data_IF_681822066461
#
_entry.id   IF_681822066461
#
_cell.length_a   1.000
_cell.length_b   1.000
_cell.length_c   1.000
_cell.angle_alpha   90.00
_cell.angle_beta   90.00
_cell.angle_gamma   90.00
#
_symmetry.space_group_name_H-M   'P 1'
#
loop_
_entity.id
_entity.type
_entity.pdbx_description
1 polymer ?
#
# COMPACT_ATOMS: atom_id res chain seq x y z
N UNK A 1 14.76 27.74 -11.40
CA UNK A 1 13.53 27.08 -11.78
C UNK A 1 14.07 25.21 -11.62
N UNK A 2 14.95 24.99 -12.30
CA UNK A 2 15.38 23.47 -11.98
C UNK A 2 15.53 22.85 -10.33
N UNK A 3 16.79 24.07 -9.70
CA UNK A 3 17.20 23.55 -8.57
C UNK A 3 15.58 23.75 -7.49
N UNK A 4 14.81 24.99 -7.74
CA UNK A 4 13.33 24.67 -6.93
C UNK A 4 12.19 23.95 -7.16
N UNK A 5 12.44 23.14 -7.91
CA UNK A 5 11.64 21.87 -8.00
C UNK A 5 12.50 20.52 -7.44
N UNK A 6 13.70 20.48 -7.51
CA UNK A 6 14.29 19.57 -6.56
C UNK A 6 13.84 19.84 -5.13
N UNK A 7 13.67 20.71 -4.55
CA UNK A 7 13.65 21.57 -2.91
C UNK A 7 11.92 19.99 -2.73
N UNK A 8 11.32 20.48 -3.82
CA UNK A 8 9.90 20.03 -3.72
C UNK A 8 9.74 18.17 -3.53
N UNK A 9 10.94 17.39 -3.97
CA UNK A 9 11.00 16.10 -4.17
C UNK A 9 12.30 15.50 -3.21
N UNK A 10 12.23 16.38 -2.13
CA UNK A 10 12.85 15.54 -0.46
C UNK A 10 12.18 14.45 -0.21
N UNK A 11 12.99 13.43 0.30
CA UNK A 11 12.67 12.16 0.69
C UNK A 11 11.62 12.48 1.42
N UNK A 12 11.60 13.53 3.08
CA UNK A 12 10.70 13.63 3.64
C UNK A 12 9.10 14.18 2.99
N UNK A 13 9.61 15.63 1.74
CA UNK A 13 7.99 15.69 1.01
C UNK A 13 7.75 14.45 0.02
N UNK A 14 8.12 13.64 -0.11
CA UNK A 14 7.78 11.97 -0.64
C UNK A 14 6.59 11.58 0.07
N UNK A 15 7.34 11.12 1.49
CA UNK A 15 7.24 10.55 2.45
C UNK A 15 5.64 10.95 2.95
N UNK A 16 5.11 12.87 2.86
CA UNK A 16 4.04 13.22 3.36
C UNK A 16 3.16 13.28 1.89
N UNK A 17 3.50 13.19 0.43
CA UNK A 17 2.96 13.22 -0.56
C UNK A 17 2.56 11.61 -0.59
N UNK A 18 3.01 10.91 -0.51
CA UNK A 18 2.50 9.23 -0.82
C UNK A 18 1.53 9.36 0.79
N UNK A 19 1.55 9.51 1.88
CA UNK A 19 0.39 9.66 3.39
C UNK A 19 -0.77 10.28 2.79
N UNK A 20 -0.52 11.81 2.89
CA UNK A 20 -1.75 12.30 1.76
C UNK A 20 -2.72 11.57 0.87
N UNK A 21 -1.80 11.14 -0.44
CA UNK A 21 -2.05 11.21 -1.49
C UNK A 21 -3.00 9.84 -1.39
N UNK A 22 -2.44 8.70 -0.74
CA UNK A 22 -3.59 7.26 -0.76
C UNK A 22 -4.74 7.89 0.52
N UNK A 23 -5.05 9.22 1.33
CA UNK A 23 -5.52 9.06 1.84
C UNK A 23 -7.32 9.02 1.36
N UNK A 24 -7.74 10.00 0.11
CA UNK A 24 -8.63 9.97 -0.65
C UNK A 24 -9.23 8.55 -0.97
N UNK A 25 -8.36 7.98 -1.21
CA UNK A 25 -8.67 6.59 -2.01
C UNK A 25 -8.80 5.63 -0.72
N UNK A 26 -8.81 5.39 0.55
CA UNK A 26 -8.79 4.48 1.60
C UNK A 26 -10.39 5.15 2.07
N UNK A 27 -10.59 6.58 2.06
CA UNK A 27 -11.90 7.32 2.25
C UNK A 27 -13.31 6.58 1.27
N UNK A 28 -12.35 6.48 0.08
CA UNK A 28 -13.83 5.81 -1.00
C UNK A 28 -13.72 4.58 -0.47
N UNK A 29 -12.63 3.60 -0.37
CA UNK A 29 -12.67 2.14 0.06
C UNK A 29 -13.81 2.06 1.02
N UNK A 30 -13.55 2.74 1.94
CA UNK A 30 -14.29 2.67 3.40
C UNK A 30 -15.66 3.00 3.66
N UNK A 31 -15.93 4.36 3.11
CA UNK A 31 -16.83 5.26 3.16
C UNK A 31 -18.21 5.34 2.10
N UNK A 32 -17.76 4.60 1.08
CA UNK A 32 -18.26 4.61 -0.52
C UNK A 32 -17.88 3.53 -1.46
N UNK A 33 -17.55 2.12 -1.41
CA UNK A 33 -17.01 1.24 -1.97
C UNK A 33 -17.61 0.88 -2.67
N UNK A 34 -19.46 1.21 -3.32
CA UNK A 34 -20.12 1.10 -4.07
C UNK A 34 -20.52 1.80 -5.05
N UNK A 35 -19.80 3.12 -4.86
CA UNK A 35 -20.19 4.39 -5.89
C UNK A 35 -19.20 4.28 -7.13
N UNK A 36 -20.01 4.83 -8.05
CA UNK A 36 -19.40 4.93 -9.44
C UNK A 36 -18.28 5.51 -9.72
N UNK A 37 -17.36 6.60 -8.49
CA UNK A 37 -16.37 7.19 -8.68
C UNK A 37 -15.41 5.68 -7.29
N UNK A 38 -15.83 5.53 -6.78
CA UNK A 38 -15.33 4.10 -5.63
C UNK A 38 -15.07 2.90 -6.88
N UNK A 39 -15.84 3.04 -7.60
CA UNK A 39 -15.54 1.49 -8.62
C UNK A 39 -13.95 2.41 -10.00
N UNK A 40 -14.43 3.70 -10.46
CA UNK A 40 -13.04 3.93 -11.37
C UNK A 40 -12.63 4.13 -10.05
N UNK A 41 -12.40 4.22 -9.70
CA UNK A 41 -10.57 5.05 -8.45
C UNK A 41 -10.19 3.79 -7.88
N UNK A 42 -11.27 2.57 -7.24
CA UNK A 42 -10.50 1.82 -6.59
C UNK A 42 -10.13 0.22 -7.80
N UNK A 43 -11.02 0.04 -8.65
CA UNK A 43 -11.08 -0.99 -9.24
C UNK A 43 -9.86 -0.36 -10.47
N UNK A 44 -9.66 0.74 -10.33
CA UNK A 44 -8.51 1.10 -11.27
C UNK A 44 -7.19 1.02 -11.05
N UNK A 45 -6.41 0.70 -11.86
CA UNK A 45 -5.03 0.67 -11.74
C UNK A 45 -3.75 2.21 -11.02
N UNK A 46 -4.46 2.96 -11.56
CA UNK A 46 -4.29 4.31 -11.53
C UNK A 46 -3.41 4.42 -10.13
N UNK A 47 -4.25 4.06 -9.14
CA UNK A 47 -3.31 4.30 -7.48
C UNK A 47 -1.94 3.76 -7.42
N UNK A 48 -1.88 2.47 -7.64
CA UNK A 48 -1.02 1.78 -7.52
C UNK A 48 -0.15 1.95 -8.63
N UNK A 49 -0.47 2.56 -9.60
CA UNK A 49 0.42 2.94 -11.02
C UNK A 49 1.36 4.14 -10.49
N UNK A 50 0.82 5.21 -10.31
CA UNK A 50 1.37 5.93 -9.06
C UNK A 50 2.24 6.07 -8.19
N UNK A 51 1.91 5.10 -7.31
CA UNK A 51 2.89 4.37 -5.93
C UNK A 51 3.75 3.93 -6.53
N UNK A 52 4.00 3.16 -7.98
CA UNK A 52 5.10 2.41 -8.24
C UNK A 52 5.71 3.01 -8.70
N UNK A 53 5.43 4.00 -9.84
CA UNK A 53 6.06 5.15 -10.21
C UNK A 53 6.84 5.74 -9.43
N UNK A 54 6.51 6.18 -8.16
CA UNK A 54 7.01 6.78 -7.13
C UNK A 54 8.23 5.72 -6.81
N UNK A 55 8.10 4.65 -6.07
CA UNK A 55 8.75 3.41 -5.92
C UNK A 55 10.20 3.03 -7.15
N UNK A 56 9.69 3.53 -8.15
CA UNK A 56 10.52 3.92 -9.26
C UNK A 56 11.65 5.09 -9.19
N UNK A 57 11.24 6.37 -8.67
CA UNK A 57 11.60 7.33 -8.88
C UNK A 57 12.61 7.74 -7.41
N UNK A 58 12.27 7.00 -6.63
CA UNK A 58 13.09 6.91 -5.45
C UNK A 58 14.09 5.75 -5.51
N UNK A 59 13.58 4.42 -6.43
CA UNK A 59 15.22 3.46 -6.21
C UNK A 59 16.25 4.13 -7.61
N UNK A 60 15.62 5.11 -8.55
CA UNK A 60 16.46 5.55 -9.61
C UNK A 60 17.46 6.85 -9.07
N UNK A 61 16.54 7.72 -7.52
CA UNK A 61 17.56 8.47 -6.69
C UNK A 61 18.52 8.08 -5.84
N UNK A 62 18.27 6.87 -5.34
CA UNK A 62 19.23 6.19 -4.85
C UNK A 62 20.10 5.66 -5.86
N UNK A 63 20.08 5.05 -7.05
CA UNK A 63 21.21 4.70 -7.68
C UNK A 63 21.96 5.87 -8.69
N UNK A 64 21.29 7.27 -8.63
CA UNK A 64 22.40 8.45 -8.89
C UNK A 64 23.13 8.92 -7.50
N UNK A 65 22.73 8.74 -6.18
CA UNK A 65 23.32 8.93 -5.27
C UNK A 65 24.88 7.64 -4.76
N UNK A 66 24.76 6.87 -5.60
CA UNK A 66 25.89 5.69 -5.37
C UNK A 66 25.54 4.54 -4.87
N UNK A 67 24.22 4.43 -4.25
CA UNK A 67 23.59 3.47 -2.75
C UNK A 67 23.85 2.12 -3.67
N UNK A 68 24.68 1.34 -2.57
CA UNK A 68 25.02 0.17 -2.35
C UNK A 68 23.63 -0.83 -2.52
N UNK A 69 23.41 -1.30 -3.54
CA UNK A 69 22.04 -2.38 -4.12
C UNK A 69 22.64 -3.55 -3.36
N UNK A 70 23.78 -4.02 -3.75
CA UNK A 70 24.25 -5.64 -3.05
C UNK A 70 23.91 -5.79 -2.17
N UNK A 71 24.16 -4.38 -1.24
CA UNK A 71 24.06 -4.35 0.67
C UNK A 71 22.26 -5.14 0.67
N UNK A 72 21.39 -4.92 -0.18
CA UNK A 72 20.06 -5.21 -0.24
C UNK A 72 19.62 -6.52 -0.29
N UNK A 73 20.17 -7.80 -0.61
CA UNK A 73 20.28 -8.93 -0.37
C UNK A 73 20.75 -9.70 0.97
N UNK A 74 21.41 -8.84 1.83
CA UNK A 74 21.75 -9.01 3.22
C UNK A 74 20.36 -8.97 3.98
N UNK A 75 19.26 -8.35 3.44
CA UNK A 75 18.11 -8.58 3.97
C UNK A 75 17.80 -9.99 4.48
N UNK A 76 18.04 -11.28 3.40
CA UNK A 76 17.52 -12.76 4.22
C UNK A 76 18.38 -12.90 4.95
N UNK A 77 19.54 -12.71 5.22
CA UNK A 77 20.95 -13.51 5.90
C UNK A 77 20.62 -13.11 7.54
N UNK A 78 19.83 -12.39 8.20
CA UNK A 78 19.91 -12.08 9.67
C UNK A 78 19.13 -10.70 9.88
N UNK A 79 18.26 -11.35 11.24
CA UNK A 79 17.36 -9.85 11.71
C UNK A 79 18.76 -8.44 11.94
N UNK A 80 19.71 -8.56 11.92
CA UNK A 80 20.96 -7.42 12.26
C UNK A 80 20.48 -6.98 10.96
N UNK A 81 21.25 -7.74 10.13
CA UNK A 81 21.17 -7.20 8.85
C UNK A 81 20.31 -6.10 8.23
N UNK A 82 19.07 -6.85 8.35
CA UNK A 82 17.86 -6.18 8.16
C UNK A 82 17.59 -4.76 8.66
N UNK A 83 17.86 -5.11 10.14
CA UNK A 83 17.74 -3.88 11.36
C UNK A 83 18.62 -2.28 10.71
N UNK A 84 20.32 -2.95 10.01
CA UNK A 84 20.94 -2.06 9.85
C UNK A 84 20.02 -1.26 8.25
N UNK A 85 19.75 -2.25 7.37
CA UNK A 85 19.12 -1.47 6.29
C UNK A 85 17.65 -0.47 6.41
N UNK A 86 17.02 -0.87 7.54
CA UNK A 86 16.02 0.00 8.25
C UNK A 86 16.87 1.38 8.71
N UNK A 87 17.66 1.20 8.85
CA UNK A 87 18.25 2.74 9.44
C UNK A 87 19.21 3.61 8.23
N UNK A 88 18.93 3.21 6.96
CA UNK A 88 19.05 3.90 5.71
C UNK A 88 17.00 4.36 5.16
N UNK A 89 17.59 5.77 5.47
CA UNK A 89 16.01 6.62 4.77
C UNK A 89 15.51 6.66 3.67
N UNK A 90 16.12 5.90 2.43
CA UNK A 90 16.38 5.49 1.22
C UNK A 90 15.44 4.52 0.98
N UNK A 91 16.23 3.54 1.99
CA UNK A 91 15.86 2.16 2.11
C UNK A 91 14.43 2.18 2.52
N UNK A 92 14.26 2.82 3.65
CA UNK A 92 13.04 2.98 4.34
C UNK A 92 11.86 3.34 4.13
N UNK A 93 12.20 4.33 2.82
CA UNK A 93 11.49 5.17 2.16
C UNK A 93 11.24 4.05 0.57
N UNK A 94 11.51 3.32 -0.08
CA UNK A 94 11.58 2.17 -0.55
C UNK A 94 10.61 1.03 -0.20
N UNK A 95 10.50 0.63 1.23
CA UNK A 95 9.52 -0.27 2.08
C UNK A 95 8.18 0.50 2.43
N UNK A 96 8.56 1.49 2.76
CA UNK A 96 7.14 2.54 3.14
C UNK A 96 6.00 2.64 1.93
N UNK A 97 7.03 2.96 1.05
CA UNK A 97 6.04 2.91 -0.40
C UNK A 97 5.63 1.63 -0.72
N UNK A 98 6.32 0.46 -0.55
CA UNK A 98 5.94 -0.91 -1.18
C UNK A 98 4.68 -1.55 -0.14
N UNK A 99 4.90 -0.93 1.24
CA UNK A 99 3.82 -0.98 2.35
C UNK A 99 3.00 -0.53 2.29
N UNK A 100 2.50 0.75 1.80
CA UNK A 100 1.74 1.77 1.76
C UNK A 100 0.80 1.13 0.03
N UNK A 101 1.57 1.13 -1.09
CA UNK A 101 0.72 0.05 -1.95
C UNK A 101 0.18 -1.34 -2.36
N UNK A 102 0.91 -2.21 -1.33
CA UNK A 102 0.18 -3.12 -0.77
C UNK A 102 -0.67 -3.32 -0.36
N UNK A 103 -0.93 -2.66 0.85
CA UNK A 103 -2.37 -2.17 1.65
C UNK A 103 -3.43 -1.71 0.92
N UNK A 104 -2.91 -0.89 -0.18
CA UNK A 104 -3.77 0.13 -0.86
C UNK A 104 -4.46 -1.17 -1.65
N UNK A 105 -4.02 -1.73 -2.05
CA UNK A 105 -4.43 -3.07 -3.18
C UNK A 105 -4.90 -3.82 -2.97
N UNK A 106 -4.71 -4.46 -1.33
CA UNK A 106 -5.75 -5.49 -0.38
C UNK A 106 -6.52 -4.90 0.08
N UNK A 107 -6.88 -3.51 0.44
CA UNK A 107 -8.07 -2.74 0.57
C UNK A 107 -8.99 -3.01 -0.74
N UNK A 108 -8.66 -2.63 -1.97
CA UNK A 108 -9.28 -2.86 -3.14
C UNK A 108 -9.54 -3.81 -3.44
N UNK A 109 -8.93 -4.88 -3.11
CA UNK A 109 -9.35 -6.52 -3.43
C UNK A 109 -10.23 -7.05 -2.54
N UNK A 110 -9.98 -6.73 -0.76
CA UNK A 110 -11.23 -6.65 -0.19
C UNK A 110 -12.18 -6.08 0.13
N UNK A 111 -12.73 -5.12 -0.97
CA UNK A 111 -13.99 -4.50 -0.91
C UNK A 111 -14.64 -5.35 -2.40
N UNK A 112 -13.86 -5.70 -3.15
CA UNK A 112 -14.38 -6.47 -4.34
C UNK A 112 -14.90 -7.77 -4.18
N UNK A 113 -13.65 -8.32 -3.16
CA UNK A 113 -14.06 -9.61 -2.59
C UNK A 113 -15.66 -9.53 -1.98
N UNK A 114 -15.81 -8.67 -0.95
CA UNK A 114 -16.77 -8.48 -0.47
C UNK A 114 -17.84 -8.12 -0.84
N UNK A 115 -18.00 -7.48 -2.07
CA UNK A 115 -18.99 -7.52 -3.04
C UNK A 115 -19.38 -8.46 -3.70
N UNK A 116 -18.59 -9.59 -4.17
CA UNK A 116 -18.97 -10.78 -4.86
C UNK A 116 -19.93 -11.75 -3.72
N UNK A 117 -19.50 -11.78 -2.68
CA UNK A 117 -20.19 -12.68 -1.71
C UNK A 117 -21.57 -11.65 -0.45
N UNK A 118 -21.50 -10.45 -0.80
CA UNK A 118 -22.83 -9.49 -0.40
C UNK A 118 -22.42 -9.36 0.86
N UNK A 119 -21.35 -9.42 1.19
CA UNK A 119 -21.06 -8.88 2.38
C UNK A 119 -21.51 -7.36 2.91
N UNK A 120 -22.29 -7.03 4.14
CA UNK A 120 -22.73 -5.75 4.42
C UNK A 120 -20.67 -4.97 4.25
N UNK A 121 -21.62 -3.67 3.96
CA UNK A 121 -19.95 -2.90 4.15
C UNK A 121 -19.79 -2.10 5.56
N UNK A 122 -20.58 -1.84 6.43
CA UNK A 122 -20.06 -1.84 7.56
C UNK A 122 -19.28 -2.49 8.15
N UNK A 123 -19.43 -3.96 8.16
CA UNK A 123 -18.80 -5.33 8.70
C UNK A 123 -17.63 -5.52 7.99
N UNK A 124 -17.51 -5.11 6.36
CA UNK A 124 -16.04 -4.80 5.72
C UNK A 124 -15.11 -3.46 6.59
N UNK A 125 -15.99 -2.42 6.90
CA UNK A 125 -15.19 -1.08 6.75
C UNK A 125 -14.62 -1.12 8.12
N UNK A 126 -14.73 -2.36 8.91
CA UNK A 126 -13.72 -2.52 10.42
C UNK A 126 -12.35 -3.02 9.98
N UNK A 127 -12.23 -4.09 9.18
CA UNK A 127 -11.05 -4.63 8.71
C UNK A 127 -10.12 -3.89 7.25
N UNK A 128 -10.84 -2.93 6.69
CA UNK A 128 -10.17 -2.19 5.98
C UNK A 128 -9.70 -1.21 6.49
N UNK A 129 -9.88 -0.11 7.87
CA UNK A 129 -9.45 0.34 8.74
C UNK A 129 -8.57 -0.28 9.13
N UNK A 130 -8.23 -1.19 9.11
CA UNK A 130 -7.18 -1.98 10.02
C UNK A 130 -6.23 -2.74 8.90
N UNK A 131 -6.59 -2.44 7.94
CA UNK A 131 -5.28 -2.93 6.78
C UNK A 131 -4.83 -1.51 6.33
N UNK A 132 -5.47 -0.72 6.09
CA UNK A 132 -4.63 1.24 6.31
C UNK A 132 -3.79 1.04 6.96
N UNK A 133 -3.84 0.70 8.18
CA UNK A 133 -3.04 0.47 9.60
C UNK A 133 -2.06 -0.29 9.69
N UNK A 134 -2.44 -1.62 9.90
CA UNK A 134 -1.74 -2.70 9.90
C UNK A 134 -2.16 -3.68 8.92
N UNK A 135 -1.78 -3.98 7.80
CA UNK A 135 -2.18 -4.83 6.74
C UNK A 135 -2.44 -6.14 6.82
N UNK A 136 -1.65 -6.92 7.37
CA UNK A 136 -1.70 -8.20 7.45
C UNK A 136 -3.28 -8.33 8.62
N UNK A 137 -2.92 -7.52 9.45
CA UNK A 137 -4.10 -8.19 10.48
C UNK A 137 -5.21 -7.73 10.18
N UNK A 138 -5.61 -6.26 9.22
CA UNK A 138 -6.72 -5.91 8.74
C UNK A 138 -7.43 -7.40 7.91
N UNK A 139 -6.02 -7.68 7.13
CA UNK A 139 -6.95 -8.68 6.40
C UNK A 139 -7.50 -9.96 6.88
N UNK A 140 -6.45 -10.50 7.98
CA UNK A 140 -6.59 -11.64 8.48
C UNK A 140 -8.28 -11.48 8.97
N UNK A 141 -8.90 -10.62 9.49
CA UNK A 141 -10.32 -10.13 10.25
C UNK A 141 -10.75 -10.66 9.04
N UNK A 142 -10.87 -9.51 7.72
CA UNK A 142 -11.75 -9.82 6.72
C UNK A 142 -11.46 -11.42 6.52
N UNK A 143 -10.87 -12.02 6.47
CA UNK A 143 -11.12 -13.27 5.94
C UNK A 143 -11.87 -14.55 6.99
N UNK A 144 -11.83 -13.84 8.49
CA UNK A 144 -12.78 -14.61 9.11
C UNK A 144 -14.53 -14.53 8.96
N UNK A 145 -14.31 -13.15 8.37
CA UNK A 145 -15.76 -12.34 8.27
C UNK A 145 -16.23 -13.48 6.67
N UNK A 146 -14.96 -13.53 5.78
CA UNK A 146 -15.40 -14.17 4.23
C UNK A 146 -16.05 -15.34 4.77
N UNK A 147 -15.07 -16.32 5.86
CA UNK A 147 -15.56 -17.43 5.42
C UNK A 147 -16.74 -17.73 5.90
N UNK A 148 -17.72 -16.69 7.32
CA UNK A 148 -19.04 -17.17 7.45
C UNK A 148 -19.63 -17.13 6.58
N UNK A 149 -19.17 -16.02 5.49
CA UNK A 149 -20.75 -15.69 4.61
C UNK A 149 -19.86 -16.26 3.11
N UNK A 150 -18.88 -16.54 2.70
CA UNK A 150 -18.73 -17.85 1.41
C UNK A 150 -18.72 -18.96 1.74
N UNK A 151 -18.48 -19.35 2.88
CA UNK A 151 -19.17 -20.80 3.27
C UNK A 151 -17.39 -21.59 2.59
N UNK A 152 -16.69 -21.33 2.21
CA UNK A 152 -15.64 -21.47 1.35
C UNK A 152 -14.03 -21.07 2.02
N UNK A 153 -12.61 -21.62 1.77
CA UNK A 153 -11.88 -21.09 1.94
C UNK A 153 -10.99 -20.78 0.72
N UNK A 154 -11.33 -21.08 -0.61
CA UNK A 154 -10.78 -20.68 -1.79
C UNK A 154 -10.88 -19.22 -2.12
N UNK A 155 -9.92 -19.00 -2.67
CA UNK A 155 -9.45 -17.27 -3.17
C UNK A 155 -10.19 -17.38 -4.42
N UNK A 156 -10.22 -18.43 -4.98
CA UNK A 156 -10.28 -18.42 -6.60
C UNK A 156 -11.59 -19.37 -6.78
N UNK A 157 -11.78 -18.92 -7.47
CA UNK A 157 -13.11 -20.34 -8.10
C UNK A 157 -12.44 -21.11 -8.87
#
# INVERSE_FOLDING_TARGET
>A
MIEQIYTYFTIEMLYMWINLGVLPFWFMLIFFPQSHLGRIFVASIFPIFVLSGVYIFVLYKSYLIGYDFDGNFTLYLGLDDLSRLFEDHLYLMLFWTHFVAINLFVGGWIVKDSQKFYINKILVAIPLIITYLIGPIGLFFYWIIRIFYAKRMNLYE
#
